data_IF_947883811531
#
_entry.id   IF_947883811531
#
_cell.length_a   1.000
_cell.length_b   1.000
_cell.length_c   1.000
_cell.angle_alpha   90.00
_cell.angle_beta   90.00
_cell.angle_gamma   90.00
#
_symmetry.space_group_name_H-M   'P 1'
#
loop_
_entity.id
_entity.type
_entity.pdbx_description
1 polymer ?
#
# COMPACT_ATOMS: atom_id res chain seq x y z
N UNK A 1 -2.12 -25.42 -6.80
CA UNK A 1 -3.11 -24.27 -7.06
C UNK A 1 -4.53 -24.05 -6.33
N UNK A 2 -4.31 -23.44 -5.45
CA UNK A 2 -5.58 -22.72 -4.87
C UNK A 2 -6.11 -21.37 -5.13
N UNK A 3 -6.96 -21.07 -5.52
CA UNK A 3 -7.44 -19.37 -5.96
C UNK A 3 -7.88 -19.35 -4.50
N UNK A 4 -7.51 -18.25 -3.56
CA UNK A 4 -8.13 -17.55 -2.69
C UNK A 4 -8.75 -16.15 -3.08
N UNK A 5 -10.14 -15.80 -2.32
CA UNK A 5 -10.08 -14.31 -2.23
C UNK A 5 -10.07 -13.56 -0.90
N UNK A 6 -9.40 -12.31 -0.60
CA UNK A 6 -9.14 -11.56 0.48
C UNK A 6 -9.68 -10.45 0.12
N UNK A 7 -10.76 -9.76 1.52
CA UNK A 7 -11.70 -8.79 1.23
C UNK A 7 -9.96 -8.08 1.86
N UNK A 8 -9.88 -6.64 1.39
CA UNK A 8 -9.30 -5.42 2.08
C UNK A 8 -9.89 -4.52 3.04
N UNK A 9 -9.38 -4.48 4.17
CA UNK A 9 -10.04 -2.82 4.96
C UNK A 9 -9.75 -1.77 4.44
N UNK A 10 -10.51 -1.52 3.83
CA UNK A 10 -10.74 0.56 3.93
C UNK A 10 -11.34 1.05 4.96
N UNK A 11 -11.02 1.80 5.89
CA UNK A 11 -11.18 2.83 6.71
C UNK A 11 -12.31 3.83 6.27
N UNK A 12 -13.49 3.94 7.12
CA UNK A 12 -14.25 5.38 6.66
C UNK A 12 -13.35 6.63 6.61
N UNK A 13 -13.93 7.42 5.35
CA UNK A 13 -13.26 8.20 4.43
C UNK A 13 -11.59 7.87 3.88
N UNK A 14 -11.32 6.64 3.70
CA UNK A 14 -10.01 6.09 3.36
C UNK A 14 -10.03 6.04 1.71
N UNK A 15 -9.21 6.04 0.97
CA UNK A 15 -9.14 5.32 -0.35
C UNK A 15 -7.43 4.44 -0.14
N UNK A 16 -7.48 3.48 -0.81
CA UNK A 16 -6.16 2.36 -1.07
C UNK A 16 -5.70 2.37 -2.53
N UNK A 17 -4.72 2.12 -2.25
CA UNK A 17 -3.56 1.67 -3.60
C UNK A 17 -3.10 0.77 -3.16
N UNK A 18 -3.46 -0.29 -4.39
CA UNK A 18 -2.28 -1.62 -4.05
C UNK A 18 -1.46 -1.65 -5.13
N UNK A 19 -0.74 -2.26 -4.59
CA UNK A 19 0.40 -2.56 -6.01
C UNK A 19 1.46 -3.52 -5.63
N UNK A 20 2.14 -3.65 -6.92
CA UNK A 20 3.70 -4.33 -6.60
C UNK A 20 5.03 -4.01 -6.56
N UNK A 21 6.01 -4.10 -6.19
CA UNK A 21 7.16 -3.03 -5.65
C UNK A 21 8.37 -3.87 -5.93
N UNK A 22 9.74 -3.70 -5.85
CA UNK A 22 10.88 -4.78 -5.51
C UNK A 22 11.51 -3.76 -4.35
N UNK A 23 12.47 -4.74 -3.35
CA UNK A 23 13.67 -3.83 -3.12
C UNK A 23 13.34 -3.14 -1.73
N UNK A 24 14.06 -3.03 -0.63
CA UNK A 24 13.60 -2.27 0.57
C UNK A 24 13.23 -0.92 0.87
N UNK A 25 13.93 -0.31 -0.33
CA UNK A 25 13.77 1.65 -0.43
C UNK A 25 12.57 1.63 -0.74
N UNK A 26 11.59 0.80 -1.55
CA UNK A 26 10.23 1.42 -1.74
C UNK A 26 9.71 2.17 -0.73
N UNK A 27 9.72 1.33 0.75
CA UNK A 27 9.27 2.08 1.94
C UNK A 27 9.24 3.21 2.00
N UNK A 28 10.73 3.66 1.75
CA UNK A 28 11.09 5.15 2.16
C UNK A 28 10.67 5.76 0.73
N UNK A 29 11.52 5.47 0.39
CA UNK A 29 10.94 6.65 -1.52
C UNK A 29 9.07 6.43 -1.61
N UNK A 30 8.30 5.66 -0.87
CA UNK A 30 7.33 5.95 -1.32
C UNK A 30 6.33 6.78 -0.44
N UNK A 31 7.01 6.99 0.77
CA UNK A 31 7.24 7.97 2.03
C UNK A 31 7.15 9.23 1.66
N UNK A 32 8.43 9.43 1.03
CA UNK A 32 8.31 10.64 0.61
C UNK A 32 7.96 10.86 -0.54
N UNK A 33 7.19 9.97 -1.34
CA UNK A 33 6.45 10.70 -2.51
C UNK A 33 5.29 10.75 -1.63
N UNK A 34 4.70 10.58 -0.90
CA UNK A 34 3.36 10.89 -0.14
C UNK A 34 3.40 12.32 0.05
N UNK A 35 4.57 12.42 1.62
CA UNK A 35 4.74 13.26 2.41
C UNK A 35 4.94 14.35 1.76
N UNK A 36 5.61 14.63 0.38
CA UNK A 36 6.13 15.68 -0.79
C UNK A 36 4.79 16.12 -1.77
N UNK A 37 3.62 15.18 -1.92
CA UNK A 37 2.69 15.46 -2.54
C UNK A 37 1.90 15.98 -2.49
N UNK A 38 1.20 15.84 -1.00
CA UNK A 38 0.41 16.60 -0.68
C UNK A 38 0.78 16.98 1.19
N UNK A 39 0.52 18.60 0.95
CA UNK A 39 0.77 18.62 2.64
C UNK A 39 -0.57 18.25 3.30
N UNK A 40 -0.01 18.27 4.55
CA UNK A 40 -1.33 17.42 5.23
C UNK A 40 -1.90 15.96 4.64
N UNK A 41 -1.58 15.55 4.08
CA UNK A 41 -1.96 13.91 3.70
C UNK A 41 -1.78 12.95 4.73
N UNK A 42 -2.70 12.19 5.28
CA UNK A 42 -2.65 11.32 6.37
C UNK A 42 -2.45 9.68 5.38
N UNK A 43 -1.14 8.91 5.93
CA UNK A 43 -1.20 7.63 4.94
C UNK A 43 -0.83 6.70 6.31
N UNK A 44 -1.25 5.00 6.20
CA UNK A 44 -0.55 4.00 6.46
C UNK A 44 0.26 3.34 5.36
N UNK A 45 1.49 2.83 5.24
CA UNK A 45 1.59 1.83 4.11
C UNK A 45 2.47 1.05 4.39
N UNK A 46 2.07 -0.34 4.12
CA UNK A 46 2.69 -1.50 4.29
C UNK A 46 3.72 -2.34 2.87
N UNK A 47 4.83 -2.70 3.08
CA UNK A 47 5.42 -3.64 1.90
C UNK A 47 5.87 -4.65 2.40
N UNK A 48 5.88 -5.97 1.31
CA UNK A 48 5.77 -7.48 2.15
C UNK A 48 7.10 -7.82 1.41
N UNK A 49 7.95 -7.98 2.37
CA UNK A 49 9.97 -8.12 1.79
C UNK A 49 9.66 -9.72 1.55
N UNK A 50 9.85 -10.29 0.56
CA UNK A 50 9.69 -11.42 0.02
C UNK A 50 10.86 -12.43 0.08
N UNK A 51 11.98 -11.98 1.02
CA UNK A 51 13.25 -12.41 1.03
C UNK A 51 13.89 -12.37 2.49
N UNK A 52 14.42 -13.21 2.43
CA UNK A 52 15.26 -12.72 4.04
C UNK A 52 14.54 -13.38 5.40
N UNK A 53 14.63 -12.25 6.12
CA UNK A 53 13.74 -11.80 6.90
C UNK A 53 12.06 -12.01 6.64
N UNK A 54 11.45 -11.44 5.27
CA UNK A 54 10.38 -12.09 5.08
C UNK A 54 9.40 -11.05 5.93
N UNK A 55 9.78 -9.84 6.24
CA UNK A 55 8.85 -8.83 6.99
C UNK A 55 8.09 -8.35 6.48
N UNK A 56 6.82 -7.97 7.09
CA UNK A 56 5.97 -6.74 6.88
C UNK A 56 6.81 -4.96 7.09
N UNK A 57 7.49 -4.84 6.30
CA UNK A 57 7.66 -2.77 6.66
C UNK A 57 6.79 -2.08 6.62
N UNK A 58 6.86 -1.23 6.89
CA UNK A 58 5.48 -0.51 7.97
C UNK A 58 5.92 1.24 8.09
N UNK A 59 5.24 1.94 7.17
CA UNK A 59 5.89 3.34 7.29
C UNK A 59 4.57 4.42 7.50
N UNK A 60 4.00 5.51 8.04
CA UNK A 60 3.46 6.33 7.78
C UNK A 60 3.76 7.38 8.49
N UNK A 61 2.61 8.35 8.76
CA UNK A 61 2.22 9.44 9.52
C UNK A 61 0.83 9.75 10.03
N UNK A 62 0.36 8.36 10.14
CA UNK A 62 -1.44 8.03 10.90
C UNK A 62 -1.05 6.55 11.20
N UNK A 63 -1.02 6.67 12.78
CA UNK A 63 -1.42 5.07 13.09
C UNK A 63 -2.29 4.25 12.95
N UNK A 64 -3.27 4.42 12.76
CA UNK A 64 -5.03 3.76 12.16
C UNK A 64 -4.29 3.22 10.97
N UNK A 65 -3.89 3.95 9.70
CA UNK A 65 -3.86 3.73 8.92
C UNK A 65 -2.77 2.83 8.89
N UNK A 66 -1.66 2.82 9.57
CA UNK A 66 -0.70 2.00 9.58
C UNK A 66 -0.91 0.76 10.01
N UNK A 67 -1.55 0.73 10.68
CA UNK A 67 -2.13 -0.66 11.63
C UNK A 67 -3.13 -1.41 10.52
N UNK A 68 -3.96 -0.87 9.90
CA UNK A 68 -5.00 -1.52 8.80
C UNK A 68 -4.02 -1.86 7.50
N UNK A 69 -3.13 -0.99 6.76
CA UNK A 69 -2.20 -1.87 5.66
C UNK A 69 -1.28 -2.44 6.64
N UNK A 70 -0.75 -2.57 7.65
CA UNK A 70 -0.23 -4.34 8.25
C UNK A 70 -1.02 -5.33 8.23
N UNK A 71 -2.30 -5.12 8.86
CA UNK A 71 -3.56 -5.62 8.42
C UNK A 71 -3.63 -6.52 7.17
N UNK A 72 -4.04 -5.52 6.48
CA UNK A 72 -4.09 -5.86 4.86
C UNK A 72 -2.82 -6.78 3.81
N UNK A 73 -1.54 -6.43 4.08
CA UNK A 73 -0.59 -6.68 4.21
C UNK A 73 -0.55 -8.33 4.66
N UNK A 74 -0.75 -8.66 6.04
CA UNK A 74 -1.32 -9.86 6.51
C UNK A 74 -1.90 -10.70 5.89
N UNK A 75 -3.24 -10.22 5.43
CA UNK A 75 -4.21 -10.84 4.63
C UNK A 75 -3.85 -11.38 3.28
N UNK A 76 -3.23 -10.69 3.11
CA UNK A 76 -2.70 -10.98 1.11
C UNK A 76 -1.92 -11.88 1.02
N UNK A 77 -0.67 -12.03 1.99
CA UNK A 77 0.48 -12.81 2.56
C UNK A 77 1.45 -12.80 1.07
N UNK A 78 1.71 -11.74 0.57
CA UNK A 78 2.11 -12.24 -1.32
C UNK A 78 2.71 -11.11 -1.01
N UNK A 79 4.46 -11.49 -1.36
CA UNK A 79 5.36 -10.96 -1.42
C UNK A 79 5.68 -10.14 -2.70
N UNK A 80 6.49 -8.82 -2.11
CA UNK A 80 6.91 -7.30 -2.74
C UNK A 80 5.25 -7.15 -3.36
N UNK A 81 4.07 -6.99 -2.66
CA UNK A 81 3.44 -5.86 -2.89
C UNK A 81 3.37 -5.07 -1.41
N UNK A 82 2.80 -4.35 -1.58
CA UNK A 82 2.51 -3.06 -0.85
C UNK A 82 1.08 -2.49 -1.13
N UNK A 83 0.85 -2.48 0.19
CA UNK A 83 -0.84 -1.42 0.07
C UNK A 83 -0.52 0.08 0.94
N UNK A 84 -1.11 1.08 0.18
CA UNK A 84 -1.59 2.86 0.96
C UNK A 84 -2.29 2.56 1.37
N UNK A 85 -2.94 2.84 2.42
CA UNK A 85 -4.08 3.51 2.86
C UNK A 85 -3.91 5.26 2.69
N UNK A 86 -4.87 6.25 2.26
CA UNK A 86 -4.93 7.84 2.15
C UNK A 86 -6.17 7.91 2.74
N UNK A 87 -6.21 9.42 3.79
CA UNK A 87 -7.05 10.06 4.13
C UNK A 87 -6.33 11.88 3.86
N UNK A 88 -6.89 12.65 3.55
CA UNK A 88 -6.98 14.16 2.76
C UNK A 88 -6.22 14.04 2.08
N UNK A 89 -6.59 13.27 1.40
CA UNK A 89 -5.78 12.79 -0.08
C UNK A 89 -6.10 12.19 -1.12
N UNK A 90 -6.64 12.45 -2.20
CA UNK A 90 -7.04 11.01 -2.80
C UNK A 90 -5.98 10.41 -4.15
N UNK A 91 -6.00 9.30 -4.37
CA UNK A 91 -5.00 8.37 -5.46
C UNK A 91 -4.49 9.59 -6.55
N UNK A 92 -5.70 10.04 -6.93
CA UNK A 92 -6.03 11.09 -8.10
C UNK A 92 -4.03 12.00 -7.88
N UNK A 93 -3.71 12.45 -6.60
CA UNK A 93 -2.97 13.34 -6.36
C UNK A 93 -1.53 13.10 -6.42
N UNK A 94 -1.16 11.28 -6.16
CA UNK A 94 -0.14 11.09 -6.10
C UNK A 94 -0.13 9.93 -6.91
N UNK A 95 -1.03 9.14 -7.33
CA UNK A 95 -0.44 7.62 -8.62
C UNK A 95 0.21 7.93 -9.27
N UNK A 96 0.45 9.13 -9.99
CA UNK A 96 1.69 9.49 -11.10
C UNK A 96 2.74 9.35 -10.72
N UNK A 97 3.07 10.06 -9.70
CA UNK A 97 4.68 9.70 -8.94
C UNK A 97 5.05 8.31 -8.44
N UNK A 98 3.76 7.95 -7.43
CA UNK A 98 3.87 6.13 -7.16
C UNK A 98 4.44 5.58 -8.16
N UNK A 99 3.51 5.58 -9.25
CA UNK A 99 4.17 4.62 -11.10
C UNK A 99 5.37 5.24 -11.72
N UNK A 100 5.76 6.30 -10.91
CA UNK A 100 7.51 6.87 -11.62
C UNK A 100 8.38 6.40 -10.50
N UNK A 101 7.74 5.83 -9.47
CA UNK A 101 8.95 5.19 -8.26
C UNK A 101 9.37 4.23 -9.06
N UNK A 102 11.01 4.12 -9.07
CA UNK A 102 11.72 2.79 -9.66
C UNK A 102 11.81 1.70 -8.98
N UNK A 103 11.40 1.49 -7.58
CA UNK A 103 11.16 0.26 -7.33
C UNK A 103 9.71 -0.55 -8.13
N UNK A 104 8.69 0.65 -7.74
CA UNK A 104 7.05 0.20 -8.41
C UNK A 104 7.28 -0.72 -9.70
N UNK A 105 6.46 -1.94 -9.41
CA UNK A 105 6.46 -2.48 -10.89
C UNK A 105 5.30 -2.24 -11.43
N UNK A 106 3.61 -2.44 -10.35
CA UNK A 106 2.79 -2.18 -11.12
C UNK A 106 1.58 -2.07 -10.26
N UNK A 107 0.92 -0.77 -10.33
CA UNK A 107 -0.58 -0.99 -9.72
C UNK A 107 -1.59 -1.67 -10.34
N UNK A 108 -2.60 -2.02 -9.03
CA UNK A 108 -3.13 -3.30 -9.11
C UNK A 108 -4.21 -2.28 -8.97
N UNK A 109 -5.00 -1.51 -8.23
CA UNK A 109 -6.12 -0.72 -7.60
C UNK A 109 -5.76 0.32 -6.96
N UNK A 110 -6.68 1.24 -6.99
CA UNK A 110 -6.72 2.74 -6.48
C UNK A 110 -8.22 2.90 -6.35
N UNK A 111 -8.79 2.94 -5.23
CA UNK A 111 -10.71 2.72 -4.80
C UNK A 111 -10.82 3.30 -3.60
N UNK A 112 -11.77 4.26 -3.16
CA UNK A 112 -12.22 3.96 -1.81
C UNK A 112 -13.43 3.01 -1.86
N UNK A 113 -14.12 1.84 -2.76
CA UNK A 113 -15.17 1.40 -2.76
C UNK A 113 -14.18 -0.16 -2.43
N UNK A 114 -15.45 -0.71 -1.92
CA UNK A 114 -15.03 -2.28 -1.33
C UNK A 114 -14.23 -3.19 -2.26
N UNK A 115 -13.18 -4.07 -2.10
CA UNK A 115 -12.46 -4.33 -2.70
C UNK A 115 -11.82 -5.96 -2.11
N UNK A 116 -12.01 -6.99 -3.05
CA UNK A 116 -11.43 -8.05 -3.18
C UNK A 116 -10.42 -8.34 -3.91
N UNK A 117 -9.37 -9.13 -3.59
CA UNK A 117 -8.29 -8.94 -4.14
C UNK A 117 -7.42 -10.86 -4.04
N UNK A 118 -8.13 -11.66 -5.71
CA UNK A 118 -7.72 -13.72 -5.78
C UNK A 118 -6.24 -13.34 -6.01
N UNK A 119 -5.40 -14.27 -5.21
CA UNK A 119 -4.37 -14.71 -4.97
C UNK A 119 -4.68 -16.08 -5.30
N UNK A 120 -3.17 -16.81 -5.83
CA UNK A 120 -2.86 -18.02 -6.54
C UNK A 120 -1.84 -18.63 -5.46
#
# INVERSE_FOLDING_TARGET
MELLVEKLEIPEGANLILGQSHFIKTVEDLYEILVGSVPGIKFGLAFSESSGDCLIRVEGNDPELMVTATGNARRLAAGHTFNILLKNAFPINVLNAIKLCPEVCRIFCATANPVEVILA
#
